data_IF_527672092483
#
_entry.id   IF_527672092483
#
_cell.length_a   1.000
_cell.length_b   1.000
_cell.length_c   1.000
_cell.angle_alpha   90.00
_cell.angle_beta   90.00
_cell.angle_gamma   90.00
#
_symmetry.space_group_name_H-M   'P 1'
#
loop_
_entity.id
_entity.type
_entity.pdbx_description
1 polymer ?
#
# COMPACT_ATOMS: atom_id res chain seq x y z
N UNK A 1 -20.01 -18.58 0.23
CA UNK A 1 -18.66 -17.74 -0.16
C UNK A 1 -18.46 -16.28 -0.55
N UNK A 2 -17.62 -15.77 0.48
CA UNK A 2 -17.39 -14.21 0.82
C UNK A 2 -15.59 -13.96 -0.04
N UNK A 3 -15.50 -13.02 -0.85
CA UNK A 3 -14.61 -12.96 -1.44
C UNK A 3 -13.89 -11.37 -1.23
N UNK A 4 -12.97 -10.77 -0.90
CA UNK A 4 -12.45 -9.34 -0.78
C UNK A 4 -11.33 -9.73 -1.78
N UNK A 5 -11.45 -8.30 -2.60
CA UNK A 5 -10.28 -7.78 -3.17
C UNK A 5 -9.24 -6.66 -2.99
N UNK A 6 -8.29 -6.19 -2.67
CA UNK A 6 -7.58 -4.95 -2.10
C UNK A 6 -6.33 -4.77 -2.90
N UNK A 7 -5.79 -3.40 -3.07
CA UNK A 7 -4.56 -3.37 -3.75
C UNK A 7 -3.77 -3.06 -2.20
N UNK A 8 -2.27 -4.27 -1.80
CA UNK A 8 -1.28 -3.92 -0.93
C UNK A 8 -1.27 -2.57 -0.55
N UNK A 9 -1.29 -2.07 0.44
CA UNK A 9 -0.77 -0.67 1.30
C UNK A 9 0.91 -1.28 2.13
N UNK A 10 1.60 -0.28 2.12
CA UNK A 10 2.89 -0.38 2.94
C UNK A 10 2.72 -0.87 4.13
N UNK A 11 1.85 -0.16 4.38
CA UNK A 11 1.46 -0.77 5.81
C UNK A 11 0.06 -1.16 6.19
N UNK A 12 -0.40 -2.30 6.68
CA UNK A 12 -1.78 -2.50 6.89
C UNK A 12 -2.37 -2.18 7.91
N UNK A 13 -3.63 -1.72 8.17
CA UNK A 13 -3.92 -1.31 9.01
C UNK A 13 -4.71 -2.31 9.62
N UNK A 14 -5.71 -2.02 10.98
CA UNK A 14 -6.42 -2.86 11.38
C UNK A 14 -7.67 -3.06 10.94
N UNK A 15 -8.32 -2.55 9.86
CA UNK A 15 -9.49 -2.51 8.79
C UNK A 15 -8.88 -3.51 7.93
N UNK A 16 -7.75 -3.56 7.24
CA UNK A 16 -7.43 -5.11 6.48
C UNK A 16 -7.51 -5.84 6.95
N UNK A 17 -7.02 -6.05 8.35
CA UNK A 17 -6.75 -7.50 9.12
C UNK A 17 -8.20 -8.12 9.04
N UNK A 18 -9.15 -7.05 9.62
CA UNK A 18 -10.33 -7.56 9.96
C UNK A 18 -11.46 -7.70 8.60
N UNK A 19 -10.91 -7.40 7.75
CA UNK A 19 -11.50 -7.88 6.44
C UNK A 19 -10.87 -9.09 5.74
N UNK A 20 -9.96 -9.23 6.05
CA UNK A 20 -8.65 -10.78 5.87
C UNK A 20 -9.89 -11.87 6.66
N UNK A 21 -10.33 -11.76 7.66
CA UNK A 21 -10.77 -12.06 8.86
C UNK A 21 -12.37 -12.61 8.80
N UNK A 22 -12.83 -11.77 8.10
CA UNK A 22 -14.13 -12.14 7.08
C UNK A 22 -14.46 -12.60 6.21
N UNK A 23 -13.37 -13.08 5.43
CA UNK A 23 -13.56 -13.77 4.20
C UNK A 23 -12.92 -15.39 3.81
N UNK A 24 -13.56 -15.84 2.99
CA UNK A 24 -12.86 -17.10 2.62
C UNK A 24 -11.95 -17.07 1.53
N UNK A 25 -11.84 -16.34 0.76
CA UNK A 25 -11.19 -15.50 -0.25
C UNK A 25 -10.72 -14.09 -0.60
N UNK A 26 -9.06 -13.99 0.11
CA UNK A 26 -8.46 -12.95 -0.28
C UNK A 26 -7.85 -12.36 -1.62
N UNK A 27 -7.37 -11.82 -2.43
CA UNK A 27 -7.06 -11.81 -3.40
C UNK A 27 -6.34 -10.25 -3.28
N UNK A 28 -5.01 -10.14 -4.07
CA UNK A 28 -4.26 -9.38 -4.13
C UNK A 28 -4.71 -8.34 -5.08
N UNK A 29 -4.95 -7.31 -5.38
CA UNK A 29 -5.27 -6.84 -6.45
C UNK A 29 -3.90 -5.57 -6.87
N UNK A 30 -2.79 -6.48 -7.38
CA UNK A 30 -1.45 -5.72 -7.46
C UNK A 30 -0.58 -6.30 -8.85
N UNK A 31 -1.93 -6.30 -9.81
CA UNK A 31 -1.87 -6.11 -11.19
C UNK A 31 -2.27 -4.79 -11.78
N UNK A 32 -1.95 -3.75 -11.21
CA UNK A 32 -2.33 -2.53 -11.35
C UNK A 32 -1.76 -1.35 -11.17
N UNK A 33 -1.60 -0.31 -11.90
CA UNK A 33 -0.80 1.25 -11.63
C UNK A 33 -0.51 1.85 -10.58
N UNK A 34 0.68 1.73 -9.73
CA UNK A 34 0.86 2.47 -8.69
C UNK A 34 0.13 3.73 -8.33
N UNK A 35 -0.59 3.98 -7.59
CA UNK A 35 -1.15 5.48 -7.66
C UNK A 35 -0.18 6.55 -7.53
N UNK A 36 -0.09 7.25 -8.51
CA UNK A 36 0.95 8.59 -8.72
C UNK A 36 0.20 9.54 -7.27
N UNK A 37 1.39 10.50 -6.83
CA UNK A 37 1.22 11.04 -5.80
C UNK A 37 0.76 10.88 -4.38
N UNK A 38 0.02 11.60 -3.59
CA UNK A 38 -0.52 11.43 -2.19
C UNK A 38 -0.99 10.17 -2.02
N UNK A 39 -0.79 9.46 -2.17
CA UNK A 39 -1.40 7.43 -1.85
C UNK A 39 -1.45 7.52 -0.53
N UNK A 40 -2.10 6.15 -0.02
CA UNK A 40 -2.07 6.00 1.20
C UNK A 40 -1.20 4.10 0.82
N UNK A 41 -1.19 4.12 -0.09
CA UNK A 41 -0.37 2.69 -0.57
C UNK A 41 0.87 3.38 -0.16
N UNK A 42 1.61 4.36 -0.84
CA UNK A 42 3.00 4.45 -0.15
C UNK A 42 3.40 5.55 0.81
N UNK A 43 2.44 5.75 2.15
CA UNK A 43 2.76 6.32 2.93
C UNK A 43 1.94 6.28 3.96
N UNK A 44 2.20 6.24 5.15
CA UNK A 44 1.26 6.11 6.35
C UNK A 44 1.63 7.20 7.34
N UNK A 45 0.62 7.52 8.25
CA UNK A 45 0.65 8.46 9.52
C UNK A 45 1.30 8.06 10.54
N UNK A 46 2.32 8.41 11.11
CA UNK A 46 2.68 7.67 12.40
C UNK A 46 3.21 9.09 13.08
N UNK A 47 2.88 8.63 14.34
CA UNK A 47 3.25 9.47 15.91
C UNK A 47 4.66 9.84 16.08
N UNK A 48 5.06 10.84 16.02
CA UNK A 48 7.24 11.03 15.91
C UNK A 48 6.93 11.99 17.21
N UNK A 49 7.19 11.04 18.09
CA UNK A 49 7.50 12.53 19.33
C UNK A 49 6.42 13.12 19.97
N UNK A 50 4.94 12.56 19.87
CA UNK A 50 3.46 13.20 19.99
C UNK A 50 3.16 13.58 19.09
N UNK A 51 3.82 14.02 17.54
CA UNK A 51 3.77 15.02 16.83
C UNK A 51 3.62 14.26 15.23
N UNK A 52 1.91 14.03 14.58
CA UNK A 52 1.45 13.27 13.46
C UNK A 52 2.62 14.13 12.18
N UNK A 53 3.31 12.53 11.89
CA UNK A 53 4.09 12.98 10.81
C UNK A 53 3.66 11.77 9.48
N UNK A 54 4.12 12.03 8.68
CA UNK A 54 4.48 11.24 7.37
C UNK A 54 5.56 10.33 7.48
N UNK A 55 5.25 9.07 7.23
CA UNK A 55 6.05 8.09 6.86
C UNK A 55 5.94 7.59 5.42
N UNK A 56 6.85 7.96 4.23
CA UNK A 56 6.84 7.78 2.96
C UNK A 56 8.09 6.94 2.61
N UNK A 57 7.37 5.56 1.92
CA UNK A 57 8.59 4.56 1.53
C UNK A 57 8.89 5.64 0.13
N UNK A 58 10.30 5.59 -0.59
CA UNK A 58 10.85 5.92 -1.52
C UNK A 58 10.20 4.76 -2.27
N UNK A 59 9.63 5.15 -3.73
CA UNK A 59 9.04 4.26 -4.75
C UNK A 59 9.85 5.20 -6.22
N UNK A 60 10.34 4.22 -6.60
CA UNK A 60 10.83 4.26 -8.05
C UNK A 60 9.64 5.05 -8.87
N UNK A 61 9.77 6.10 -9.54
CA UNK A 61 8.93 6.52 -10.66
C UNK A 61 9.04 5.89 -12.56
N UNK A 62 8.51 5.09 -11.94
CA UNK A 62 8.35 3.75 -13.04
C UNK A 62 7.39 5.20 -14.51
N UNK A 63 7.73 4.07 -15.43
CA UNK A 63 6.98 4.43 -16.98
C UNK A 63 5.46 4.46 -16.68
N UNK A 64 4.46 4.74 -17.83
CA UNK A 64 3.10 4.27 -17.70
C UNK A 64 3.02 2.95 -16.98
N UNK A 65 3.72 1.94 -17.18
CA UNK A 65 3.43 0.53 -16.93
C UNK A 65 4.13 0.10 -15.69
N UNK A 66 3.84 0.91 -14.71
CA UNK A 66 4.75 0.45 -13.28
C UNK A 66 3.72 0.03 -12.87
N UNK A 67 3.23 -1.40 -12.50
CA UNK A 67 2.50 -2.00 -11.58
C UNK A 67 2.64 -2.38 -10.36
N UNK A 68 1.65 -2.65 -9.56
CA UNK A 68 2.17 -2.51 -7.90
C UNK A 68 2.54 -3.76 -7.32
N UNK A 69 2.76 -4.75 -8.10
CA UNK A 69 3.75 -6.03 -8.21
C UNK A 69 5.12 -5.75 -8.14
N UNK A 70 5.60 -4.82 -9.20
CA UNK A 70 6.64 -4.49 -9.67
C UNK A 70 7.71 -3.47 -9.01
N UNK A 71 7.00 -3.28 -7.27
CA UNK A 71 7.85 -1.95 -6.50
C UNK A 71 9.01 -2.28 -6.50
N UNK A 72 10.06 -1.62 -6.80
CA UNK A 72 11.12 -1.28 -6.40
C UNK A 72 11.32 -0.41 -5.58
N UNK A 73 12.31 -0.12 -4.17
CA UNK A 73 12.50 1.14 -3.64
C UNK A 73 13.43 1.85 -4.11
N UNK A 74 13.32 2.82 -4.22
CA UNK A 74 14.30 4.06 -4.48
C UNK A 74 15.88 4.56 -3.41
N UNK A 75 17.24 3.52 -3.79
CA UNK A 75 17.80 3.86 -3.00
C UNK A 75 18.40 5.33 -2.57
N UNK A 76 17.61 6.12 -2.74
CA UNK A 76 17.32 7.94 -2.96
C UNK A 76 17.20 8.48 -0.98
N UNK A 77 18.72 8.07 -0.63
CA UNK A 77 17.91 8.40 1.14
C UNK A 77 17.73 10.46 0.68
#
# INVERSE_FOLDING_TARGET
MRIAIHQPNFFPWLGYFHRVSRVERWVFFDHVQVPRGKSWVSRNRILLAGTPAWLTIPIEKGGEDFQTRKHQFSDKA
#
